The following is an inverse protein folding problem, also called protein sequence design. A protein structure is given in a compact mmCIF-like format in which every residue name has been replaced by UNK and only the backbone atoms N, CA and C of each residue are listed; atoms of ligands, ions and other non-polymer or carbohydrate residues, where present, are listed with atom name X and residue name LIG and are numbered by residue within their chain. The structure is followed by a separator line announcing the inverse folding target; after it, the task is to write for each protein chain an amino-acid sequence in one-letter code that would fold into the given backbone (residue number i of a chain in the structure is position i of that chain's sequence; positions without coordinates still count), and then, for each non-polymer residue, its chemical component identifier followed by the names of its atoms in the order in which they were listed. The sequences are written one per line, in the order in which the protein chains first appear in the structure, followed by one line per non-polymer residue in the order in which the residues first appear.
data_IF_503928350179
#
_entry.id   IF_503928350179
#
_cell.length_a   1.000
_cell.length_b   1.000
_cell.length_c   1.000
_cell.angle_alpha   90.00
_cell.angle_beta   90.00
_cell.angle_gamma   90.00
#
_symmetry.space_group_name_H-M   'P 1'
#
loop_
_entity.id
_entity.type
_entity.pdbx_description
1 polymer ?
#
# COMPACT_ATOMS: atom_id res chain seq x y z
N UNK A 1 -10.62 -4.66 -18.83
CA UNK A 1 -9.47 -4.38 -18.24
C UNK A 1 -9.56 -4.62 -16.62
N UNK A 2 -8.92 -5.10 -16.04
CA UNK A 2 -9.56 -5.27 -14.87
C UNK A 2 -9.42 -4.00 -14.36
N UNK A 3 -10.23 -3.88 -12.38
CA UNK A 3 -10.44 -2.31 -12.10
C UNK A 3 -9.62 -2.11 -11.31
N UNK A 4 -9.17 -1.10 -11.12
CA UNK A 4 -7.95 -0.71 -10.26
C UNK A 4 -9.08 -0.34 -8.33
N UNK A 5 -8.24 -0.90 -7.69
CA UNK A 5 -9.43 -0.95 -6.46
C UNK A 5 -9.10 -0.36 -5.42
N UNK A 6 -7.72 -0.24 -5.10
CA UNK A 6 -7.23 1.05 -4.77
C UNK A 6 -5.87 1.85 -5.34
N UNK A 7 -6.26 3.36 -5.77
CA UNK A 7 -6.09 4.05 -6.41
C UNK A 7 -4.80 5.23 -5.47
N UNK A 8 -3.30 5.65 -6.08
CA UNK A 8 -2.50 6.00 -5.14
C UNK A 8 -2.40 7.88 -6.34
N UNK A 9 -2.42 8.61 -5.59
CA UNK A 9 -1.86 9.74 -5.80
C UNK A 9 -0.69 9.96 -5.39
N UNK A 10 0.29 10.35 -5.89
CA UNK A 10 1.68 10.56 -5.19
C UNK A 10 2.18 12.14 -5.15
N UNK A 11 0.94 13.00 -5.91
CA UNK A 11 1.06 14.26 -4.63
C UNK A 11 0.65 14.77 -3.74
N UNK A 12 -0.09 13.57 -2.69
CA UNK A 12 -0.38 13.57 -1.49
C UNK A 12 0.42 12.86 -0.39
N UNK A 13 0.36 13.19 0.21
CA UNK A 13 1.26 11.96 1.86
C UNK A 13 0.45 10.95 1.79
N UNK A 14 1.25 9.55 1.62
CA UNK A 14 0.85 8.35 1.93
C UNK A 14 -0.29 8.31 3.16
N UNK A 15 0.01 8.82 4.03
CA UNK A 15 -1.10 8.74 5.50
C UNK A 15 -2.29 9.57 5.44
N UNK A 16 -2.33 9.87 4.34
CA UNK A 16 -3.85 10.51 3.84
C UNK A 16 -4.54 9.84 2.87
N UNK A 17 -4.37 8.37 2.93
CA UNK A 17 -4.94 7.46 2.22
C UNK A 17 -5.30 6.45 3.20
N UNK A 18 -6.49 5.94 3.31
CA UNK A 18 -6.94 5.36 4.28
C UNK A 18 -6.99 3.91 3.76
N UNK A 19 -7.01 3.73 2.45
CA UNK A 19 -6.54 2.19 1.90
C UNK A 19 -5.10 1.80 2.00
N UNK A 20 -4.09 2.60 2.55
CA UNK A 20 -2.70 2.25 2.94
C UNK A 20 -2.35 2.39 4.25
N UNK A 21 -1.76 1.21 4.51
CA UNK A 21 -0.87 0.97 5.94
C UNK A 21 0.44 1.06 5.85
N UNK A 22 1.13 1.01 7.15
CA UNK A 22 2.63 1.01 6.92
C UNK A 22 3.25 -0.22 8.16
N UNK A 23 2.35 -1.03 8.47
CA UNK A 23 2.72 -1.81 9.59
C UNK A 23 1.88 -2.80 9.74
N UNK A 24 2.08 -4.47 10.24
CA UNK A 24 1.05 -5.79 10.08
C UNK A 24 0.55 -5.73 11.96
N UNK A 25 -0.57 -5.51 11.79
CA UNK A 25 -1.69 -5.22 13.07
C UNK A 25 -2.75 -6.14 12.37
N UNK A 26 -3.39 -7.19 12.71
CA UNK A 26 -4.66 -8.24 12.94
C UNK A 26 -5.73 -6.99 13.29
N UNK A 27 -5.89 -5.90 13.61
CA UNK A 27 -6.69 -5.26 13.81
C UNK A 27 -6.96 -3.95 12.42
N UNK A 28 -6.16 -4.07 11.52
CA UNK A 28 -6.19 -3.30 9.91
C UNK A 28 -7.27 -3.66 9.75
N UNK A 29 -8.60 -2.80 9.09
CA UNK A 29 -9.45 -3.20 8.30
C UNK A 29 -9.17 -3.07 6.93
N UNK A 30 -9.70 -4.67 6.27
CA UNK A 30 -9.69 -4.39 4.96
C UNK A 30 -9.94 -3.24 3.87
N UNK A 31 -9.67 -2.95 2.90
CA UNK A 31 -9.42 -1.84 2.48
C UNK A 31 -10.21 -1.74 1.62
N UNK A 32 -10.61 -3.16 0.69
CA UNK A 32 -11.31 -3.37 0.03
C UNK A 32 -12.16 -4.96 -0.09
N UNK A 33 -13.01 -5.58 -1.03
CA UNK A 33 -13.11 -7.12 -0.66
C UNK A 33 -13.05 -7.90 -2.09
N UNK A 34 -13.08 -8.70 -1.86
CA UNK A 34 -13.08 -9.52 -3.27
C UNK A 34 -13.40 -11.21 -3.77
N UNK A 35 -13.70 -11.06 -4.07
CA UNK A 35 -14.02 -12.76 -4.48
C UNK A 35 -13.27 -13.94 -4.83
N UNK A 36 -12.57 -14.66 -4.64
CA UNK A 36 -11.70 -15.76 -5.13
C UNK A 36 -11.93 -15.83 -6.67
N UNK A 37 -10.82 -16.02 -7.59
CA UNK A 37 -10.73 -15.61 -9.26
C UNK A 37 -11.03 -14.13 -9.89
N UNK A 38 -11.33 -13.22 -9.04
CA UNK A 38 -11.38 -12.22 -9.12
C UNK A 38 -9.52 -11.13 -9.92
N UNK A 39 -9.89 -10.90 -11.37
CA UNK A 39 -8.60 -10.12 -11.39
C UNK A 39 -8.88 -8.40 -10.97
N UNK A 40 -7.71 -8.08 -10.48
CA UNK A 40 -7.95 -6.47 -10.27
C UNK A 40 -6.93 -5.74 -10.38
N UNK A 41 -6.65 -4.61 -10.39
CA UNK A 41 -5.35 -3.66 -9.97
C UNK A 41 -5.47 -2.57 -8.84
N UNK A 42 -4.03 -2.92 -8.26
CA UNK A 42 -4.08 -1.94 -7.17
C UNK A 42 -2.48 -0.83 -7.20
N UNK A 43 -2.82 0.05 -7.43
CA UNK A 43 -1.68 1.31 -7.54
C UNK A 43 -0.65 1.13 -6.04
N UNK A 44 0.36 1.61 -6.48
CA UNK A 44 1.48 1.78 -4.83
C UNK A 44 2.13 3.07 -4.99
N UNK A 45 1.95 3.43 -3.23
CA UNK A 45 3.93 4.24 -3.46
C UNK A 45 4.72 3.36 -3.67
N UNK A 46 5.45 4.47 -3.66
CA UNK A 46 7.13 3.74 -3.70
C UNK A 46 6.95 3.45 -2.08
N UNK A 47 8.22 2.69 -1.72
CA UNK A 47 8.39 2.37 0.38
C UNK A 47 8.29 3.55 0.51
N UNK A 48 9.13 4.77 -0.02
CA UNK A 48 9.63 5.92 1.17
C UNK A 48 8.08 6.72 1.14
N UNK A 49 7.29 6.63 0.43
CA UNK A 49 6.17 7.57 0.26
C UNK A 49 6.70 8.52 -0.35
N UNK A 50 7.89 8.86 -1.75
CA UNK A 50 8.11 9.57 -2.39
C UNK A 50 9.04 10.56 -1.47
N UNK A 51 9.73 10.47 -0.55
CA UNK A 51 10.55 10.61 0.21
C UNK A 51 12.13 11.05 -0.67
N UNK A 52 12.57 10.02 -1.20
CA UNK A 52 13.45 10.00 -2.51
C UNK A 52 13.09 11.10 -3.89
N UNK A 53 14.04 11.94 -4.17
CA UNK A 53 13.64 12.78 -5.19
C UNK A 53 14.58 12.69 -6.79
N UNK A 54 13.92 13.20 -7.83
CA UNK A 54 14.56 12.64 -9.00
C UNK A 54 15.80 14.26 -8.62
N UNK A 55 16.52 13.92 -8.64
CA UNK A 55 17.69 14.88 -8.06
C UNK A 55 19.42 14.84 -8.22
N UNK A 56 19.85 15.71 -8.64
CA UNK A 56 21.65 15.05 -8.49
C UNK A 56 21.76 15.42 -7.15
N UNK A 57 21.42 15.18 -5.45
CA UNK A 57 21.77 14.94 -4.44
C UNK A 57 21.66 13.59 -3.57
N UNK A 58 22.55 13.27 -3.25
CA UNK A 58 22.16 12.16 -1.88
C UNK A 58 21.76 12.55 -0.55
N UNK A 59 21.45 13.63 -0.49
CA UNK A 59 20.95 14.09 0.87
C UNK A 59 19.76 13.28 1.15
N UNK A 60 18.11 12.98 0.11
CA UNK A 60 17.04 12.54 0.67
C UNK A 60 17.61 11.41 1.15
N UNK A 61 18.66 10.20 0.50
CA UNK A 61 19.02 9.20 1.04
C UNK A 61 19.43 9.08 2.55
N UNK A 62 20.13 10.13 2.60
CA UNK A 62 21.15 10.41 4.12
C UNK A 62 19.54 10.43 5.15
N UNK A 63 19.03 11.35 4.78
CA UNK A 63 17.95 12.12 6.37
C UNK A 63 16.76 11.36 5.81
N UNK A 64 15.76 10.27 4.83
CA UNK A 64 14.98 9.68 5.29
C UNK A 64 14.86 9.40 6.44
N UNK A 65 13.49 9.76 6.99
CA UNK A 65 12.85 8.77 8.14
C UNK A 65 12.54 7.42 7.67
N UNK A 66 13.53 6.84 8.12
CA UNK A 66 13.45 4.94 7.96
C UNK A 66 12.25 4.25 8.97
N UNK A 67 11.70 5.17 9.64
CA UNK A 67 10.34 4.18 10.58
C UNK A 67 9.39 4.36 9.83
N UNK A 68 8.78 5.57 8.66
CA UNK A 68 8.00 5.63 7.90
C UNK A 68 7.57 4.74 7.10
N UNK A 69 8.25 3.62 6.58
CA UNK A 69 8.18 2.55 5.56
C UNK A 69 7.51 1.56 5.87
N UNK A 70 7.18 0.56 5.57
CA UNK A 70 6.88 0.68 3.83
C UNK A 70 5.32 1.23 3.85
N UNK A 71 5.17 1.85 2.70
CA UNK A 71 3.05 2.49 2.85
C UNK A 71 3.07 1.18 1.42
N UNK A 72 2.14 0.29 2.16
CA UNK A 72 1.39 -0.76 1.67
C UNK A 72 0.11 -0.57 0.99
N UNK A 73 -0.29 -1.12 -0.33
CA UNK A 73 -1.76 -0.83 -0.42
C UNK A 73 -2.89 -1.98 -0.06
N UNK A 74 -3.77 -1.89 0.63
CA UNK A 74 -4.71 -2.61 1.26
C UNK A 74 -4.74 -2.69 2.94
N UNK A 75 -5.26 -3.87 3.85
CA UNK A 75 -5.29 -5.16 3.32
C UNK A 75 -6.44 -5.39 2.30
N UNK A 76 -6.22 -6.41 1.28
CA UNK A 76 -7.42 -6.69 0.47
C UNK A 76 -8.14 -8.09 1.03
N UNK A 77 -9.34 -8.01 1.58
CA UNK A 77 -10.30 -9.06 1.96
C UNK A 77 -10.76 -9.88 0.80
N UNK A 78 -10.11 -11.07 1.01
CA UNK A 78 -11.08 -12.60 0.37
C UNK A 78 -11.81 -12.95 0.60
N UNK A 79 -13.32 -12.90 -0.25
CA UNK A 79 -14.46 -13.78 0.85
C UNK A 79 -13.95 -14.77 0.95
N UNK A 80 -14.47 -15.65 2.02
CA UNK A 80 -14.16 -17.51 2.31
C UNK A 80 -12.91 -17.60 2.62
N UNK A 81 -11.93 -16.69 2.90
CA UNK A 81 -10.36 -16.96 2.80
C UNK A 81 -10.78 -17.32 4.62
N UNK A 82 -10.15 -18.57 5.19
CA UNK A 82 -10.26 -18.96 6.21
C UNK A 82 -8.44 -18.83 7.04
N UNK A 83 -8.17 -19.13 8.24
CA UNK A 83 -6.84 -19.64 8.72
C UNK A 83 -6.68 -21.23 8.66
N UNK A 84 -5.45 -21.28 7.66
CA UNK A 84 -4.69 -22.29 7.13
C UNK A 84 -4.96 -22.50 6.21
N UNK A 85 -5.85 -21.45 5.26
CA UNK A 85 -5.47 -21.55 3.92
C UNK A 85 -4.31 -21.14 2.77
N UNK A 86 -4.60 -21.15 1.73
CA UNK A 86 -2.89 -20.72 0.87
C UNK A 86 -4.06 -19.81 0.18
N UNK A 87 -3.87 -18.50 0.24
CA UNK A 87 -3.49 -17.69 -1.06
C UNK A 87 -2.49 -16.85 -2.21
#
# INVERSE_FOLDING_TARGET
MPETLIKVDLTKPAPSNEMVHNRWHPEVPMACWVNPGDDFVLETYDWTGGFIKNNDSADDVRDIDLTTVHYLSGPVGVKGAEPGDLL
#
